data_IF_981049401951
#
_entry.id   IF_981049401951
#
_cell.length_a   1.000
_cell.length_b   1.000
_cell.length_c   1.000
_cell.angle_alpha   90.00
_cell.angle_beta   90.00
_cell.angle_gamma   90.00
#
_symmetry.space_group_name_H-M   'P 1'
#
loop_
_entity.id
_entity.type
_entity.pdbx_description
1 polymer ?
#
# COMPACT_ATOMS: atom_id res chain seq x y z
N UNK A 1 -41.47 -36.48 6.26
CA UNK A 1 -40.00 -36.19 7.05
C UNK A 1 -39.16 -35.17 6.48
N UNK A 2 -38.77 -33.86 7.48
CA UNK A 2 -38.27 -33.02 6.39
C UNK A 2 -36.64 -33.10 6.15
N UNK A 3 -36.40 -32.98 4.91
CA UNK A 3 -35.16 -32.73 4.02
C UNK A 3 -34.25 -31.54 4.79
N UNK A 4 -33.50 -31.87 5.87
CA UNK A 4 -32.08 -31.20 6.46
C UNK A 4 -31.60 -30.66 5.09
N UNK A 5 -31.33 -28.95 5.77
CA UNK A 5 -30.26 -28.81 4.50
C UNK A 5 -28.90 -28.78 4.76
N UNK A 6 -28.82 -28.91 3.05
CA UNK A 6 -27.60 -29.23 2.53
C UNK A 6 -26.07 -28.79 3.43
N UNK A 7 -25.83 -29.27 4.38
CA UNK A 7 -24.88 -29.65 5.14
C UNK A 7 -23.27 -29.01 4.43
N UNK A 8 -23.05 -27.84 4.03
CA UNK A 8 -22.00 -27.48 3.25
C UNK A 8 -20.61 -28.00 3.48
N UNK A 9 -19.61 -28.65 2.89
CA UNK A 9 -18.67 -29.59 3.27
C UNK A 9 -17.65 -28.80 3.36
N UNK A 10 -17.48 -28.82 4.56
CA UNK A 10 -15.99 -28.28 5.05
C UNK A 10 -14.93 -28.16 4.38
N UNK A 11 -14.77 -29.34 3.92
CA UNK A 11 -13.13 -29.75 3.67
C UNK A 11 -13.39 -29.38 1.76
N UNK A 12 -14.53 -28.89 1.39
CA UNK A 12 -14.23 -28.42 0.15
C UNK A 12 -14.40 -27.16 0.25
N UNK A 13 -14.91 -26.21 0.98
CA UNK A 13 -13.81 -25.03 1.44
C UNK A 13 -12.74 -24.94 1.58
N UNK A 14 -11.89 -25.48 2.19
CA UNK A 14 -11.21 -25.81 2.55
C UNK A 14 -9.60 -25.99 1.37
N UNK A 15 -10.08 -26.63 0.32
CA UNK A 15 -9.61 -26.84 -0.32
C UNK A 15 -9.58 -25.55 -1.97
N UNK A 16 -10.95 -25.31 -1.64
CA UNK A 16 -10.96 -23.96 -2.39
C UNK A 16 -9.87 -22.43 -1.83
N UNK A 17 -10.08 -22.61 -0.61
CA UNK A 17 -9.68 -21.48 0.00
C UNK A 17 -7.86 -21.53 0.39
N UNK A 18 -6.81 -23.24 0.22
CA UNK A 18 -5.89 -23.38 0.75
C UNK A 18 -5.51 -24.24 -0.87
N UNK A 19 -5.27 -23.26 -2.13
CA UNK A 19 -4.43 -23.63 -3.20
C UNK A 19 -3.21 -24.41 -2.55
N UNK A 20 -3.00 -25.57 -2.78
CA UNK A 20 -1.35 -26.09 -1.89
C UNK A 20 -0.56 -25.65 -2.79
N UNK A 21 0.46 -24.39 -2.47
CA UNK A 21 1.94 -24.11 -2.66
C UNK A 21 2.30 -25.49 -2.13
N UNK A 22 2.71 -26.45 -3.50
CA UNK A 22 4.52 -26.87 -3.30
C UNK A 22 4.39 -28.45 -3.79
N UNK A 23 4.31 -28.22 -5.29
CA UNK A 23 4.99 -28.53 -6.35
C UNK A 23 6.61 -28.07 -7.16
N UNK A 24 7.27 -27.39 -6.22
CA UNK A 24 8.59 -26.97 -6.69
C UNK A 24 9.50 -27.30 -5.30
N UNK A 25 9.38 -28.72 -5.25
CA UNK A 25 11.18 -29.29 -4.23
C UNK A 25 10.84 -30.90 -4.29
N UNK A 26 11.48 -31.06 -5.88
CA UNK A 26 11.49 -32.04 -6.11
C UNK A 26 11.76 -32.74 -7.27
N UNK A 27 13.01 -31.48 -7.96
CA UNK A 27 13.71 -31.80 -9.47
C UNK A 27 14.51 -30.95 -9.27
N UNK A 28 15.91 -31.53 -8.38
CA UNK A 28 16.98 -30.87 -8.87
C UNK A 28 18.11 -31.39 -8.17
N UNK A 29 18.82 -32.73 -8.12
CA UNK A 29 20.28 -33.09 -7.95
C UNK A 29 20.48 -33.87 -9.04
N UNK A 30 21.28 -34.12 -9.25
CA UNK A 30 22.37 -34.95 -10.31
C UNK A 30 22.07 -34.99 -12.00
N UNK A 31 23.18 -33.62 -12.19
CA UNK A 31 24.21 -33.70 -13.11
C UNK A 31 23.98 -34.08 -14.50
N UNK A 32 24.49 -33.43 -15.67
CA UNK A 32 25.39 -33.31 -15.75
C UNK A 32 25.30 -32.34 -17.14
N UNK A 33 26.03 -31.81 -17.64
CA UNK A 33 26.56 -31.36 -18.96
C UNK A 33 26.14 -30.83 -20.51
N UNK A 34 25.35 -29.48 -20.79
CA UNK A 34 26.44 -29.14 -22.26
C UNK A 34 25.74 -27.44 -22.68
N UNK A 35 26.87 -26.77 -22.30
CA UNK A 35 27.39 -25.57 -23.41
C UNK A 35 26.51 -25.24 -23.99
N UNK A 36 26.10 -23.74 -24.57
CA UNK A 36 26.45 -22.90 -25.87
C UNK A 36 25.08 -22.04 -25.56
N UNK A 37 24.49 -20.63 -24.89
CA UNK A 37 24.47 -19.35 -26.13
C UNK A 37 25.40 -19.68 -27.22
N UNK A 38 25.30 -18.36 -28.62
CA UNK A 38 24.44 -17.66 -29.16
C UNK A 38 23.88 -17.10 -30.30
N UNK A 39 22.93 -16.33 -30.72
CA UNK A 39 23.15 -15.30 -31.73
C UNK A 39 21.58 -14.83 -32.05
N UNK A 40 21.61 -13.30 -32.44
CA UNK A 40 21.86 -12.40 -33.12
C UNK A 40 20.35 -11.89 -33.96
N UNK A 41 19.80 -10.94 -33.87
CA UNK A 41 20.12 -9.88 -34.29
C UNK A 41 19.58 -9.44 -35.66
N UNK A 42 18.66 -8.50 -35.90
CA UNK A 42 18.91 -7.49 -37.13
C UNK A 42 18.26 -7.65 -38.49
N UNK A 43 17.12 -7.28 -38.82
CA UNK A 43 17.03 -6.60 -40.31
C UNK A 43 16.27 -5.57 -40.63
N UNK A 44 16.65 -4.45 -40.24
CA UNK A 44 16.28 -3.56 -40.95
C UNK A 44 16.37 -3.77 -42.44
N UNK A 45 15.38 -3.32 -43.47
CA UNK A 45 15.52 -2.95 -44.87
C UNK A 45 14.22 -1.95 -45.14
N UNK A 46 15.06 -0.66 -44.92
CA UNK A 46 13.62 0.02 -46.16
C UNK A 46 14.07 -0.10 -47.75
N UNK A 47 13.00 0.02 -48.15
CA UNK A 47 12.85 0.30 -49.91
C UNK A 47 11.25 1.08 -49.84
N UNK A 48 11.65 1.41 -51.17
CA UNK A 48 11.15 3.05 -51.44
C UNK A 48 10.24 3.04 -52.70
N UNK A 49 9.71 4.58 -52.99
CA UNK A 49 8.78 4.70 -54.29
C UNK A 49 7.36 4.34 -53.73
N UNK A 50 6.36 4.69 -54.51
CA UNK A 50 6.59 6.24 -55.55
C UNK A 50 5.15 6.24 -55.22
N UNK A 51 4.51 7.87 -55.59
CA UNK A 51 3.51 9.11 -55.23
C UNK A 51 2.68 8.08 -56.60
N UNK A 52 1.34 8.29 -55.77
CA UNK A 52 -0.21 8.96 -56.63
C UNK A 52 -1.19 9.32 -55.46
N UNK A 53 -1.37 10.45 -56.42
CA UNK A 53 -2.89 10.65 -55.99
C UNK A 53 -3.63 10.38 -56.62
N UNK A 54 -4.97 9.75 -56.30
CA UNK A 54 -6.01 9.66 -56.79
C UNK A 54 -7.45 9.70 -55.79
N UNK A 55 -8.24 10.31 -56.01
CA UNK A 55 -9.43 10.60 -55.22
C UNK A 55 -10.87 9.76 -55.05
N UNK A 56 -11.66 10.16 -53.95
CA UNK A 56 -12.23 9.50 -52.91
C UNK A 56 -13.18 8.64 -53.56
N UNK A 57 -13.65 7.27 -53.06
CA UNK A 57 -14.78 6.71 -53.21
C UNK A 57 -15.36 6.26 -51.76
N UNK A 58 -17.03 6.18 -51.29
CA UNK A 58 -17.69 6.87 -50.81
C UNK A 58 -18.29 5.16 -50.25
N UNK A 59 -17.21 4.89 -49.03
CA UNK A 59 -17.66 3.32 -48.67
C UNK A 59 -17.51 3.30 -47.07
N UNK A 60 -18.42 3.73 -46.03
CA UNK A 60 -18.69 3.68 -44.74
C UNK A 60 -18.12 3.94 -43.73
N UNK A 61 -17.93 5.27 -44.00
CA UNK A 61 -17.96 5.92 -42.13
C UNK A 61 -18.63 5.37 -41.08
N UNK A 62 -17.79 3.99 -40.86
CA UNK A 62 -17.88 3.21 -39.62
C UNK A 62 -17.67 3.89 -38.79
N UNK A 63 -18.09 5.04 -38.22
CA UNK A 63 -17.76 5.72 -36.29
C UNK A 63 -16.95 4.48 -36.29
N UNK A 64 -16.07 4.70 -35.65
CA UNK A 64 -15.06 3.95 -34.74
C UNK A 64 -15.65 4.93 -33.79
N UNK A 65 -16.53 4.17 -32.80
CA UNK A 65 -16.70 4.31 -31.42
C UNK A 65 -15.17 4.16 -30.73
N UNK A 66 -14.89 5.53 -30.06
CA UNK A 66 -13.82 5.86 -29.16
C UNK A 66 -14.81 5.06 -28.36
N UNK A 67 -14.06 3.93 -27.93
CA UNK A 67 -13.87 3.23 -26.39
C UNK A 67 -13.27 4.04 -25.61
N UNK A 68 -14.19 5.22 -24.86
CA UNK A 68 -13.01 6.58 -24.27
C UNK A 68 -12.92 5.60 -23.04
N UNK A 69 -12.10 4.90 -23.03
CA UNK A 69 -11.05 4.30 -21.58
C UNK A 69 -11.20 5.04 -20.98
N UNK A 70 -12.00 5.01 -19.87
CA UNK A 70 -11.98 5.76 -18.61
C UNK A 70 -10.27 6.14 -17.79
N UNK A 71 -10.04 7.61 -18.29
CA UNK A 71 -9.06 7.86 -17.86
C UNK A 71 -8.94 7.38 -15.91
N UNK A 72 -7.98 6.12 -15.85
CA UNK A 72 -8.10 5.46 -14.65
C UNK A 72 -7.05 6.36 -13.66
N UNK A 73 -7.46 7.05 -12.94
CA UNK A 73 -6.91 8.17 -11.89
C UNK A 73 -5.49 7.99 -11.66
N UNK A 74 -4.23 8.24 -11.73
CA UNK A 74 -3.14 8.06 -11.57
C UNK A 74 -2.83 8.51 -10.26
N UNK A 75 -3.23 8.89 -10.04
CA UNK A 75 -3.47 9.70 -8.54
C UNK A 75 -2.72 8.84 -7.13
N UNK A 76 -1.42 9.09 -6.73
CA UNK A 76 -0.76 8.12 -5.80
C UNK A 76 -1.43 8.62 -4.30
N UNK A 77 -2.40 7.32 -3.70
CA UNK A 77 -2.98 7.57 -2.73
C UNK A 77 -2.02 6.66 -1.68
N UNK A 78 -2.22 7.47 -0.25
CA UNK A 78 -1.49 6.72 1.03
C UNK A 78 -2.16 6.77 2.04
N UNK A 79 -2.22 5.39 2.47
CA UNK A 79 -3.16 5.22 3.75
C UNK A 79 -2.22 5.37 4.93
N UNK A 80 -2.48 6.55 5.42
CA UNK A 80 -1.90 7.34 7.04
C UNK A 80 -2.99 6.83 8.63
N UNK A 81 -2.20 7.15 9.65
CA UNK A 81 -3.41 6.94 10.70
C UNK A 81 -3.04 8.62 11.03
N UNK A 82 -3.93 9.45 11.35
CA UNK A 82 -4.19 11.08 11.40
C UNK A 82 -3.79 11.15 12.80
N UNK A 83 -3.74 9.89 13.54
CA UNK A 83 -3.52 10.58 15.02
C UNK A 83 -1.78 10.17 15.12
N UNK A 84 -1.49 9.81 14.24
CA UNK A 84 0.46 9.94 14.10
C UNK A 84 0.90 11.46 14.54
N UNK A 85 0.06 11.96 12.78
CA UNK A 85 0.99 13.43 13.01
C UNK A 85 0.49 14.94 14.06
N UNK A 86 -0.89 14.34 14.53
CA UNK A 86 -0.86 15.01 15.63
C UNK A 86 -0.04 14.65 17.22
N UNK A 87 -0.45 13.12 17.40
CA UNK A 87 0.64 12.76 18.54
C UNK A 87 1.86 13.85 18.45
N UNK A 88 2.46 13.70 17.20
CA UNK A 88 3.85 14.68 16.90
C UNK A 88 4.54 15.49 17.27
N UNK A 89 3.30 16.60 16.76
CA UNK A 89 3.35 17.70 17.19
C UNK A 89 2.87 17.97 18.65
N UNK A 90 2.08 17.10 19.30
CA UNK A 90 1.57 17.44 20.67
C UNK A 90 3.13 16.77 21.32
N UNK A 91 3.47 15.98 21.30
CA UNK A 91 4.18 15.35 21.82
C UNK A 91 5.86 16.47 21.89
N UNK A 92 6.06 17.07 20.97
CA UNK A 92 6.87 18.04 20.55
C UNK A 92 6.79 19.45 21.52
N UNK A 93 5.55 19.78 21.48
CA UNK A 93 5.09 21.13 22.32
C UNK A 93 5.06 20.82 23.90
N UNK A 94 4.89 19.17 24.55
CA UNK A 94 5.33 18.97 25.54
C UNK A 94 6.20 18.70 25.93
N UNK A 95 7.63 18.37 24.94
CA UNK A 95 8.86 18.30 25.17
C UNK A 95 9.75 19.86 25.59
N UNK A 96 8.66 20.69 25.46
CA UNK A 96 9.46 21.95 25.56
C UNK A 96 8.77 22.62 26.85
N UNK A 97 7.90 22.37 27.81
CA UNK A 97 7.36 21.79 29.13
C UNK A 97 7.98 21.12 29.87
N UNK A 98 8.05 20.25 29.18
CA UNK A 98 8.60 18.75 30.78
C UNK A 98 10.19 18.40 30.26
N UNK A 99 10.71 18.69 31.57
CA UNK A 99 12.26 18.58 31.70
C UNK A 99 12.39 16.71 31.34
N UNK A 100 12.67 16.37 30.45
CA UNK A 100 13.13 15.09 30.09
C UNK A 100 14.02 14.72 28.93
N UNK A 101 14.20 13.34 28.52
CA UNK A 101 15.19 12.78 27.87
C UNK A 101 14.49 12.87 26.38
N UNK A 102 15.75 13.63 25.56
CA UNK A 102 14.95 13.99 23.64
C UNK A 102 15.49 13.33 23.07
N UNK A 103 16.33 12.46 23.25
CA UNK A 103 16.62 11.31 22.47
C UNK A 103 15.79 10.69 21.72
N UNK A 104 16.63 10.09 20.09
CA UNK A 104 15.81 9.67 19.59
C UNK A 104 14.88 7.94 19.71
N UNK A 105 15.26 7.57 20.86
CA UNK A 105 14.84 6.22 21.32
C UNK A 105 13.86 6.35 22.36
N UNK A 106 13.76 7.21 23.55
CA UNK A 106 12.74 8.34 24.67
C UNK A 106 11.89 8.78 23.53
N UNK A 107 12.11 9.34 22.33
CA UNK A 107 10.89 10.15 21.91
C UNK A 107 9.95 9.27 21.16
N UNK A 108 10.33 8.07 20.49
CA UNK A 108 9.93 6.82 20.05
C UNK A 108 9.27 5.93 20.59
N UNK A 109 9.51 5.94 22.09
CA UNK A 109 9.04 4.77 22.63
C UNK A 109 7.88 5.77 23.50
N UNK A 110 7.98 7.23 23.70
CA UNK A 110 6.79 7.91 24.14
C UNK A 110 5.72 7.85 23.14
N UNK A 111 6.02 8.45 21.52
CA UNK A 111 5.10 7.91 20.74
C UNK A 111 4.54 6.88 20.37
N UNK A 112 4.85 5.28 20.65
CA UNK A 112 4.61 4.14 20.55
C UNK A 112 3.65 3.69 22.04
N UNK A 113 4.35 4.67 23.06
CA UNK A 113 3.34 4.38 24.23
C UNK A 113 2.06 5.05 24.01
N UNK A 114 2.11 6.39 23.56
CA UNK A 114 0.86 6.89 23.33
C UNK A 114 -0.07 6.94 22.17
N UNK A 115 0.25 6.13 21.00
CA UNK A 115 -0.47 5.16 19.99
C UNK A 115 -1.43 4.59 20.66
N UNK A 116 -0.49 3.32 21.24
CA UNK A 116 -1.22 1.87 21.84
C UNK A 116 -2.02 2.57 22.38
N UNK A 117 -2.14 3.50 23.01
CA UNK A 117 -3.27 3.98 24.27
C UNK A 117 -5.22 4.73 23.33
N UNK A 118 -4.39 5.45 22.41
CA UNK A 118 -5.34 5.77 21.57
C UNK A 118 -6.08 4.88 20.37
N UNK A 119 -7.79 5.42 20.18
CA UNK A 119 -8.08 4.62 18.73
C UNK A 119 -7.61 4.79 17.83
N UNK A 120 -6.94 4.12 16.75
CA UNK A 120 -6.09 4.44 15.78
C UNK A 120 -7.43 4.99 14.59
N UNK A 121 -6.94 5.96 13.60
CA UNK A 121 -8.29 6.76 12.53
C UNK A 121 -6.76 6.57 11.45
N UNK A 122 -7.47 5.57 10.33
CA UNK A 122 -6.99 5.37 9.30
C UNK A 122 -7.40 6.04 8.46
N UNK A 123 -6.67 6.95 7.10
CA UNK A 123 -7.54 7.16 6.27
C UNK A 123 -6.45 7.34 5.01
N UNK A 124 -6.98 7.47 4.04
CA UNK A 124 -6.51 7.57 2.74
C UNK A 124 -6.37 9.07 2.17
N UNK A 125 -5.26 9.30 2.17
CA UNK A 125 -4.94 10.73 1.36
C UNK A 125 -4.32 10.67 0.34
N UNK A 126 -4.17 11.60 -0.71
CA UNK A 126 -3.17 11.84 -1.99
C UNK A 126 -2.01 12.38 -0.79
N UNK A 127 -1.09 11.49 -2.19
CA UNK A 127 0.10 12.39 -1.60
C UNK A 127 0.55 13.45 -1.67
N UNK A 128 0.72 14.63 -0.50
CA UNK A 128 1.19 15.63 -0.62
C UNK A 128 0.18 16.00 0.75
N UNK A 129 -1.26 15.94 0.47
CA UNK A 129 -2.35 16.31 1.35
C UNK A 129 -2.34 16.18 2.58
N UNK A 130 -2.42 17.42 3.45
CA UNK A 130 -2.09 17.37 5.09
C UNK A 130 -3.43 16.70 5.55
N UNK A 131 -3.38 15.94 6.68
CA UNK A 131 -4.26 15.42 7.41
C UNK A 131 -5.07 16.54 8.10
N UNK A 132 -6.79 15.85 7.72
CA UNK A 132 -7.61 17.18 8.21
C UNK A 132 -7.78 17.03 9.83
N UNK A 133 -8.31 18.17 10.04
CA UNK A 133 -8.26 18.61 11.16
C UNK A 133 -8.98 17.78 12.98
N UNK A 134 -8.60 17.22 13.49
CA UNK A 134 -9.37 16.34 14.58
C UNK A 134 -10.56 17.00 15.48
N UNK A 135 -11.36 16.53 15.96
CA UNK A 135 -11.98 16.72 16.80
C UNK A 135 -11.99 17.44 18.08
N UNK A 136 -12.02 18.37 18.88
CA UNK A 136 -11.46 19.14 20.27
C UNK A 136 -11.39 17.92 21.23
N UNK A 137 -12.49 17.22 21.44
CA UNK A 137 -12.50 15.60 22.04
C UNK A 137 -11.24 14.89 21.89
N UNK A 138 -10.88 14.67 20.99
CA UNK A 138 -10.23 14.07 20.31
C UNK A 138 -8.63 14.37 20.75
N UNK A 139 -8.41 15.73 19.93
CA UNK A 139 -7.75 16.49 20.80
C UNK A 139 -6.84 16.18 22.04
N UNK A 140 -8.09 16.86 23.23
CA UNK A 140 -8.10 16.28 24.23
C UNK A 140 -7.30 14.92 25.00
N UNK A 141 -7.93 13.87 24.44
CA UNK A 141 -7.00 12.67 24.51
C UNK A 141 -6.21 12.03 24.20
N UNK A 142 -5.80 12.90 23.04
CA UNK A 142 -4.13 12.58 22.47
C UNK A 142 -3.32 13.53 23.55
N UNK A 143 -3.53 14.48 23.81
CA UNK A 143 -3.13 15.56 24.85
C UNK A 143 -2.69 14.62 25.99
N UNK A 144 -3.87 14.03 26.73
CA UNK A 144 -3.85 13.11 28.24
C UNK A 144 -2.88 12.06 27.93
N UNK A 145 -3.15 11.25 26.78
CA UNK A 145 -2.35 10.22 26.19
C UNK A 145 -0.77 10.44 26.20
N UNK A 146 -0.59 11.36 25.68
CA UNK A 146 0.82 12.03 25.41
C UNK A 146 2.03 12.26 26.63
N UNK A 147 1.25 13.04 27.86
CA UNK A 147 1.40 13.37 29.15
C UNK A 147 1.47 11.76 29.93
N UNK A 148 0.69 10.81 29.87
CA UNK A 148 1.11 9.52 30.53
C UNK A 148 2.12 9.16 30.09
N UNK A 149 2.15 8.54 28.46
CA UNK A 149 3.61 8.18 27.73
C UNK A 149 4.80 9.08 28.09
N UNK A 150 4.61 10.45 28.40
CA UNK A 150 6.13 11.13 28.62
C UNK A 150 6.54 10.44 30.44
N UNK A 151 5.60 11.06 31.47
CA UNK A 151 5.31 10.10 32.65
C UNK A 151 6.09 8.56 32.72
N UNK A 152 5.66 7.87 31.70
CA UNK A 152 6.21 6.45 32.21
C UNK A 152 7.39 5.98 31.67
N UNK A 153 7.84 6.94 30.46
CA UNK A 153 9.31 6.93 29.94
C UNK A 153 10.38 7.69 31.06
N UNK A 154 9.69 8.75 31.55
CA UNK A 154 10.34 9.10 32.62
C UNK A 154 10.65 8.29 33.63
N UNK A 155 9.96 7.95 33.91
CA UNK A 155 9.93 7.01 35.24
C UNK A 155 10.80 5.81 34.79
N UNK A 156 10.91 5.24 33.93
CA UNK A 156 11.85 4.28 33.13
C UNK A 156 12.88 4.28 32.12
N UNK A 157 13.54 5.57 31.81
CA UNK A 157 14.23 5.46 30.98
C UNK A 157 14.91 4.42 30.09
N UNK A 158 14.96 3.75 28.81
CA UNK A 158 15.62 2.87 28.36
C UNK A 158 16.98 3.40 27.74
N UNK A 159 17.37 4.54 28.04
CA UNK A 159 18.69 4.97 27.33
C UNK A 159 20.11 4.91 28.23
#
# INVERSE_FOLDING_TARGET
MAKTKKDIDKDLMYKMLMPSGSKTIKASLQEEQEVQQPSSEKSTQAEKLSKEEEAPSPHRAMMRRELGIPLMDTQQTVLVNTMEAVVLEKLEEALKRFQCCRCDRCKKDMVALALNRLSPHYMVLMEGQPAPRLDAQTNAAVVTAVIKAILAVRSHPRH
#
